data_IF_720269712174
#
_entry.id   IF_720269712174
#
_cell.length_a   1.000
_cell.length_b   1.000
_cell.length_c   1.000
_cell.angle_alpha   90.00
_cell.angle_beta   90.00
_cell.angle_gamma   90.00
#
_symmetry.space_group_name_H-M   'P 1'
#
loop_
_entity.id
_entity.type
_entity.pdbx_description
1 polymer ?
#
# COMPACT_ATOMS: atom_id res chain seq x y z
N UNK A 1 4.09 -3.22 -22.74
CA UNK A 1 4.83 -4.17 -22.82
C UNK A 1 6.24 -3.15 -21.85
N UNK A 2 6.47 -4.19 -20.76
CA UNK A 2 7.63 -3.35 -19.74
C UNK A 2 8.82 -3.75 -19.95
N UNK A 3 8.92 -2.59 -21.20
CA UNK A 3 10.59 -2.47 -21.82
C UNK A 3 11.13 -2.33 -20.92
N UNK A 4 12.53 -2.72 -20.16
CA UNK A 4 13.41 -2.13 -20.13
C UNK A 4 14.10 -2.52 -18.41
N UNK A 5 13.09 -3.24 -17.75
CA UNK A 5 13.15 -3.42 -16.01
C UNK A 5 14.28 -4.64 -16.12
N UNK A 6 15.72 -4.66 -15.11
CA UNK A 6 16.39 -5.94 -15.50
C UNK A 6 15.62 -6.82 -13.62
N UNK A 7 14.96 -6.03 -13.26
CA UNK A 7 14.48 -6.41 -12.04
C UNK A 7 12.99 -6.52 -11.58
N UNK A 8 13.09 -7.11 -10.95
CA UNK A 8 11.65 -7.25 -10.19
C UNK A 8 11.37 -6.29 -8.66
N UNK A 9 10.33 -6.20 -8.48
CA UNK A 9 9.92 -5.58 -6.77
C UNK A 9 9.68 -6.61 -5.47
N UNK A 10 10.19 -6.69 -4.75
CA UNK A 10 9.85 -6.86 -3.42
C UNK A 10 9.16 -5.61 -2.82
N UNK A 11 7.71 -6.07 -2.32
CA UNK A 11 7.02 -5.01 -2.27
C UNK A 11 6.68 -5.20 -0.35
N UNK A 12 6.99 -4.01 0.35
CA UNK A 12 6.83 -4.00 2.03
C UNK A 12 5.39 -3.23 2.04
N UNK A 13 4.43 -4.09 2.65
CA UNK A 13 3.12 -3.73 3.04
C UNK A 13 2.84 -3.87 4.78
N UNK A 14 3.35 -2.30 5.53
CA UNK A 14 2.96 -2.45 6.79
C UNK A 14 1.24 -2.53 7.41
N UNK A 15 0.74 -3.30 7.93
CA UNK A 15 -0.63 -3.56 8.23
C UNK A 15 -0.29 -3.32 9.87
N UNK A 16 -0.74 -2.05 10.78
CA UNK A 16 -0.34 -1.95 12.19
C UNK A 16 -1.46 -2.66 12.72
N UNK A 17 -1.33 -2.69 13.59
CA UNK A 17 -2.93 -3.59 14.84
C UNK A 17 -4.24 -2.64 14.57
N UNK A 18 -5.27 -3.70 14.19
CA UNK A 18 -5.94 -2.92 13.43
C UNK A 18 -6.89 -1.93 14.49
N UNK A 19 -6.89 -2.12 15.90
CA UNK A 19 -7.20 -1.68 16.73
C UNK A 19 -6.84 0.28 17.13
N UNK A 20 -5.47 -0.17 16.05
CA UNK A 20 -5.07 1.44 16.09
C UNK A 20 -5.34 2.29 14.89
N UNK A 21 -5.74 1.51 13.38
CA UNK A 21 -5.90 1.63 12.09
C UNK A 21 -7.24 2.40 12.07
N UNK A 22 -7.39 4.01 11.77
CA UNK A 22 -8.34 4.16 10.97
C UNK A 22 -9.23 5.23 11.77
N UNK A 23 -8.85 6.15 12.71
CA UNK A 23 -9.70 6.64 13.84
C UNK A 23 -10.50 7.19 13.17
N UNK A 24 -10.04 8.18 11.96
CA UNK A 24 -11.16 8.82 11.31
C UNK A 24 -12.12 8.68 10.71
N UNK A 25 -12.10 7.21 10.77
CA UNK A 25 -13.01 6.60 10.02
C UNK A 25 -14.07 5.83 10.98
N UNK A 26 -13.37 5.63 12.09
CA UNK A 26 -14.14 5.26 13.63
C UNK A 26 -15.57 4.95 13.76
N UNK A 27 -16.13 6.39 12.93
CA UNK A 27 -17.72 7.48 13.16
C UNK A 27 -18.66 6.62 12.09
N UNK A 28 -17.60 5.88 11.09
CA UNK A 28 -18.21 5.65 9.94
C UNK A 28 -18.62 4.05 10.06
N UNK A 29 -17.64 3.72 10.53
CA UNK A 29 -17.13 1.70 10.35
C UNK A 29 -17.56 1.51 12.01
N UNK A 30 -17.81 2.12 13.03
CA UNK A 30 -18.30 1.49 14.61
C UNK A 30 -17.53 0.53 14.43
N UNK A 31 -18.36 -0.77 14.84
CA UNK A 31 -17.42 -2.02 15.65
C UNK A 31 -17.24 -2.88 14.39
N UNK A 32 -17.38 -2.14 12.93
CA UNK A 32 -17.32 -3.25 12.03
C UNK A 32 -15.38 -2.91 11.55
N UNK A 33 -14.75 -1.97 12.41
CA UNK A 33 -13.90 -1.09 11.88
C UNK A 33 -12.50 -2.24 11.45
N UNK A 34 -12.21 -2.71 12.49
CA UNK A 34 -11.46 -3.91 11.62
C UNK A 34 -11.53 -4.92 10.76
N UNK A 35 -12.52 -5.30 10.63
CA UNK A 35 -12.87 -5.67 9.50
C UNK A 35 -13.14 -4.61 8.42
N UNK A 36 -12.88 -3.93 8.68
CA UNK A 36 -12.68 -2.66 7.04
C UNK A 36 -11.40 -2.63 7.18
N UNK A 37 -10.76 -2.42 8.36
CA UNK A 37 -9.40 -2.11 7.89
C UNK A 37 -8.48 -3.67 6.74
N UNK A 38 -8.94 -4.97 7.70
CA UNK A 38 -8.41 -5.70 7.02
C UNK A 38 -8.88 -6.21 5.56
N UNK A 39 -10.26 -5.83 5.22
CA UNK A 39 -10.63 -5.80 3.75
C UNK A 39 -9.64 -4.94 2.72
N UNK A 40 -9.46 -3.45 3.49
CA UNK A 40 -9.09 -2.49 2.54
C UNK A 40 -7.11 -3.22 2.33
N UNK A 41 -6.74 -3.35 3.17
CA UNK A 41 -5.21 -4.38 3.11
C UNK A 41 -5.24 -5.43 2.60
N UNK A 42 -6.53 -6.11 2.30
CA UNK A 42 -6.93 -7.60 1.69
C UNK A 42 -6.66 -6.91 0.30
N UNK A 43 -7.71 -6.26 -0.49
CA UNK A 43 -7.35 -5.52 -1.63
C UNK A 43 -6.15 -5.38 -2.37
N UNK A 44 -5.72 -3.99 -1.39
CA UNK A 44 -4.07 -3.72 -1.89
C UNK A 44 -3.03 -4.99 -1.52
N UNK A 45 -2.96 -5.57 -0.93
CA UNK A 45 -2.31 -6.75 -1.04
C UNK A 45 -2.67 -7.83 -2.34
N UNK A 46 -3.60 -8.23 -2.55
CA UNK A 46 -4.25 -8.61 -3.69
C UNK A 46 -3.91 -8.17 -4.81
N UNK A 47 -3.96 -7.13 -4.96
CA UNK A 47 -3.64 -6.15 -6.25
C UNK A 47 -2.04 -6.07 -6.63
N UNK A 48 -1.01 -5.69 -5.43
CA UNK A 48 0.24 -5.78 -5.30
C UNK A 48 0.50 -7.20 -5.83
N UNK A 49 0.10 -8.77 -4.99
CA UNK A 49 0.11 -9.76 -6.11
C UNK A 49 0.22 -9.68 -7.44
N UNK A 50 -1.08 -9.33 -7.48
CA UNK A 50 -1.37 -9.65 -9.58
C UNK A 50 -0.63 -8.80 -10.34
N UNK A 51 0.31 -7.80 -9.88
CA UNK A 51 1.37 -6.59 -10.75
C UNK A 51 2.14 -7.87 -11.10
N UNK A 52 2.14 -7.32 -11.93
CA UNK A 52 3.27 -8.34 -13.17
C UNK A 52 4.98 -7.83 -12.70
N UNK A 53 5.24 -6.60 -12.00
CA UNK A 53 6.50 -6.07 -11.57
C UNK A 53 6.66 -6.22 -10.65
N UNK A 54 5.74 -7.06 -9.38
CA UNK A 54 6.01 -7.60 -8.51
C UNK A 54 6.27 -9.30 -8.35
N UNK A 55 7.61 -9.33 -7.79
CA UNK A 55 7.95 -10.58 -7.33
C UNK A 55 7.85 -11.28 -6.44
N UNK A 56 6.99 -10.28 -4.99
CA UNK A 56 6.83 -10.80 -3.78
C UNK A 56 5.63 -9.75 -3.17
N UNK A 57 5.27 -9.83 -2.30
CA UNK A 57 4.72 -8.93 -1.11
C UNK A 57 5.03 -9.48 -0.11
N UNK A 58 5.66 -8.44 1.02
CA UNK A 58 5.70 -9.07 2.18
C UNK A 58 5.10 -7.59 3.41
N UNK A 59 3.87 -8.37 3.86
CA UNK A 59 3.53 -8.26 4.73
C UNK A 59 3.60 -7.67 6.31
N UNK A 60 4.03 -6.68 7.21
CA UNK A 60 4.81 -6.41 8.49
C UNK A 60 3.60 -6.27 9.61
N UNK A 61 3.33 -7.33 9.88
CA UNK A 61 2.60 -7.11 11.54
C UNK A 61 2.45 -8.04 12.60
N UNK A 62 2.02 -7.52 13.37
CA UNK A 62 2.27 -7.84 14.97
C UNK A 62 0.41 -8.53 15.20
N UNK A 63 -0.38 -8.07 14.55
CA UNK A 63 -1.40 -8.39 14.29
C UNK A 63 -2.19 -9.79 13.48
N UNK A 64 -2.28 -10.76 14.51
CA UNK A 64 -3.26 -12.37 14.01
C UNK A 64 -4.09 -11.66 12.89
N UNK A 65 -5.44 -11.37 13.04
CA UNK A 65 -6.19 -11.24 12.48
C UNK A 65 -6.27 -10.34 11.43
N UNK A 66 -5.13 -9.77 11.08
CA UNK A 66 -4.10 -9.45 9.78
C UNK A 66 -4.03 -10.52 9.34
N UNK A 67 -2.82 -11.11 9.73
CA UNK A 67 -1.19 -12.04 9.11
C UNK A 67 -2.01 -12.94 8.66
N UNK A 68 -3.13 -13.79 9.19
CA UNK A 68 -4.12 -14.91 8.53
C UNK A 68 -4.61 -14.54 7.19
N UNK A 69 -5.37 -13.75 7.26
CA UNK A 69 -6.22 -13.64 5.93
C UNK A 69 -5.04 -12.58 4.86
N UNK A 70 -4.03 -12.38 4.93
CA UNK A 70 -2.96 -11.97 4.58
C UNK A 70 -2.20 -12.94 3.42
N UNK A 71 -1.82 -13.46 4.29
CA UNK A 71 -0.91 -14.95 3.74
C UNK A 71 -1.84 -15.90 3.11
N UNK A 72 -3.88 -16.08 3.55
CA UNK A 72 -3.35 -16.56 2.61
C UNK A 72 -3.76 -16.26 1.18
N UNK A 73 -3.92 -14.89 0.77
CA UNK A 73 -3.98 -14.10 -0.33
C UNK A 73 -2.46 -14.46 -1.11
N UNK A 74 -1.50 -15.42 -0.29
CA UNK A 74 -0.14 -15.64 -0.97
C UNK A 74 0.82 -14.20 -0.36
N UNK A 75 1.00 -13.42 0.78
CA UNK A 75 1.67 -12.47 1.19
C UNK A 75 2.55 -13.32 2.22
N UNK A 76 3.63 -13.33 2.05
CA UNK A 76 4.69 -13.72 3.00
C UNK A 76 4.30 -12.74 4.57
N UNK A 77 4.34 -13.34 5.66
CA UNK A 77 4.14 -12.82 6.54
C UNK A 77 5.66 -12.38 7.94
N UNK A 78 5.50 -11.26 8.22
CA UNK A 78 6.75 -10.87 8.61
C UNK A 78 6.42 -10.10 9.90
N UNK A 79 6.59 -10.73 11.19
CA UNK A 79 6.45 -9.96 12.59
C UNK A 79 7.41 -8.93 12.72
N UNK A 80 5.99 -7.54 12.72
CA UNK A 80 6.29 -5.99 13.07
C UNK A 80 7.37 -5.44 14.48
N UNK A 81 7.95 -5.33 14.74
CA UNK A 81 8.88 -5.11 16.23
C UNK A 81 8.32 -4.56 17.22
N UNK A 82 6.91 -3.85 16.45
CA UNK A 82 6.48 -2.35 17.40
C UNK A 82 7.12 -1.44 17.26
N UNK A 83 8.21 -0.71 16.75
CA UNK A 83 8.91 0.26 17.03
C UNK A 83 8.52 1.52 16.26
N UNK A 84 7.12 1.34 15.51
CA UNK A 84 6.66 2.32 14.68
C UNK A 84 6.85 2.33 13.25
N UNK A 85 6.23 3.32 12.22
CA UNK A 85 6.33 2.64 10.67
C UNK A 85 7.35 2.39 9.91
N UNK A 86 8.09 3.35 9.88
CA UNK A 86 9.57 2.83 9.26
C UNK A 86 10.34 2.01 9.84
N UNK A 87 10.64 1.76 10.94
CA UNK A 87 11.01 0.48 11.22
C UNK A 87 10.57 -0.91 11.23
N UNK A 88 9.00 -0.91 11.10
CA UNK A 88 8.27 -1.99 10.46
C UNK A 88 9.09 -1.89 9.04
N UNK A 89 8.77 -1.07 7.73
CA UNK A 89 9.32 -1.21 6.76
C UNK A 89 10.77 -1.60 6.60
N UNK A 90 11.51 -1.01 7.51
CA UNK A 90 13.30 -1.64 7.42
C UNK A 90 12.93 -2.97 7.63
N UNK A 91 12.40 -3.50 8.60
CA UNK A 91 12.64 -4.87 8.95
C UNK A 91 11.88 -5.85 7.70
N UNK A 92 10.42 -5.69 7.03
CA UNK A 92 10.12 -6.50 6.03
C UNK A 92 11.56 -6.04 5.04
N UNK A 93 11.83 -4.82 5.02
CA UNK A 93 12.92 -4.39 3.50
C UNK A 93 14.11 -5.79 3.68
N UNK A 94 14.79 -5.88 4.67
CA UNK A 94 15.67 -6.61 5.08
C UNK A 94 15.33 -8.22 5.27
N UNK A 95 13.96 -8.55 5.25
CA UNK A 95 13.76 -9.76 4.66
C UNK A 95 13.93 -9.35 3.37
N UNK A 96 13.60 -8.86 2.90
CA UNK A 96 13.39 -8.91 1.23
C UNK A 96 15.10 -9.11 0.34
N UNK A 97 15.80 -8.55 1.16
CA UNK A 97 17.07 -8.59 0.42
C UNK A 97 17.62 -9.78 0.69
N UNK A 98 17.04 -10.46 2.21
CA UNK A 98 18.26 -11.77 3.05
C UNK A 98 17.22 -12.52 1.95
N UNK A 99 16.43 -12.66 0.87
CA UNK A 99 16.11 -13.84 0.32
C UNK A 99 16.04 -13.67 -1.10
N UNK A 100 16.22 -12.37 -1.62
CA UNK A 100 16.38 -11.67 -3.09
C UNK A 100 16.93 -10.73 -3.14
N UNK A 101 18.23 -10.23 -3.53
CA UNK A 101 19.18 -9.16 -3.33
C UNK A 101 19.08 -8.61 -4.28
N UNK A 102 18.60 -9.32 -5.40
CA UNK A 102 18.68 -8.73 -6.59
C UNK A 102 17.33 -8.06 -7.23
N UNK A 103 16.47 -7.78 -6.39
CA UNK A 103 15.12 -7.43 -6.03
C UNK A 103 15.20 -5.86 -6.12
N UNK A 104 14.21 -5.11 -6.47
CA UNK A 104 14.26 -3.84 -6.19
C UNK A 104 13.18 -3.80 -4.72
N UNK A 105 12.96 -2.76 -3.98
CA UNK A 105 13.03 -3.05 -2.74
C UNK A 105 11.53 -1.94 -2.58
N UNK A 106 10.41 -1.54 -2.48
CA UNK A 106 9.68 -0.62 -2.21
C UNK A 106 8.56 -1.03 -1.24
N UNK A 107 8.39 0.19 -0.58
CA UNK A 107 7.41 0.60 0.71
C UNK A 107 5.81 0.62 0.14
N UNK A 108 5.19 0.34 -0.10
CA UNK A 108 3.69 0.19 -0.20
C UNK A 108 2.45 0.60 1.12
N UNK A 109 1.66 1.57 1.24
CA UNK A 109 0.90 1.99 1.99
C UNK A 109 -0.21 0.75 1.75
N UNK A 110 -1.03 0.28 3.37
CA UNK A 110 -1.79 -0.94 3.40
C UNK A 110 -3.34 -0.66 2.78
N UNK A 111 -3.34 0.70 2.59
CA UNK A 111 -4.76 1.40 2.58
C UNK A 111 -5.08 1.90 1.16
N UNK A 112 -5.04 1.11 -0.20
CA UNK A 112 -5.01 1.61 -1.29
C UNK A 112 -6.00 0.75 -1.96
N UNK A 113 -7.92 0.65 -1.38
CA UNK A 113 -8.79 -0.43 -1.69
C UNK A 113 -9.30 -0.14 -3.13
N UNK A 114 -8.43 0.97 -4.38
CA UNK A 114 -9.04 0.23 -5.16
C UNK A 114 -7.73 0.36 -6.16
N UNK A 115 -6.66 0.19 -5.81
CA UNK A 115 -5.57 -0.22 -6.18
C UNK A 115 -5.69 -0.75 -7.07
N UNK A 116 -4.91 -0.69 -8.64
CA UNK A 116 -4.99 -1.38 -9.81
C UNK A 116 -3.32 -1.77 -10.16
N UNK A 117 -3.37 -3.53 -10.86
CA UNK A 117 -2.23 -3.64 -10.81
C UNK A 117 -1.34 -3.32 -11.79
N UNK A 118 -2.25 -2.55 -13.34
CA UNK A 118 -1.74 -1.92 -14.33
C UNK A 118 -1.00 -0.67 -13.46
N UNK A 119 -1.99 0.32 -13.05
CA UNK A 119 -1.43 1.71 -12.46
C UNK A 119 -0.08 1.21 -11.50
N UNK A 120 -0.24 0.45 -10.89
CA UNK A 120 0.94 0.18 -10.06
C UNK A 120 2.15 -0.49 -10.85
N UNK A 121 1.81 -1.57 -12.06
CA UNK A 121 3.33 -1.55 -12.57
C UNK A 121 3.63 -0.52 -13.41
N UNK A 122 3.24 0.80 -13.68
CA UNK A 122 3.32 1.91 -14.25
C UNK A 122 4.38 2.58 -13.57
N UNK A 123 3.75 3.04 -12.25
CA UNK A 123 4.28 3.51 -11.27
C UNK A 123 5.41 3.02 -11.13
N UNK A 124 5.96 1.51 -10.74
CA UNK A 124 6.70 0.57 -10.69
C UNK A 124 8.26 1.15 -11.89
N UNK A 125 7.70 0.77 -12.78
CA UNK A 125 8.02 0.99 -14.10
C UNK A 125 8.89 2.80 -14.41
N UNK A 126 8.27 3.81 -13.96
CA UNK A 126 9.27 4.94 -13.94
C UNK A 126 9.72 4.83 -12.26
N UNK A 127 9.54 4.12 -11.96
CA UNK A 127 10.56 4.10 -10.49
C UNK A 127 12.03 3.41 -10.69
N UNK A 128 11.68 2.41 -11.76
CA UNK A 128 12.61 2.12 -11.62
C UNK A 128 14.21 2.30 -12.76
N UNK A 129 13.66 3.78 -13.11
CA UNK A 129 14.77 4.63 -14.17
C UNK A 129 15.49 5.93 -13.32
N UNK A 130 15.20 5.52 -11.54
CA UNK A 130 16.09 6.07 -10.46
C UNK A 130 16.66 5.41 -9.30
N UNK A 131 17.29 5.79 -8.43
CA UNK A 131 18.06 5.16 -7.09
C UNK A 131 17.34 4.93 -6.47
N UNK A 132 16.44 6.28 -6.38
CA UNK A 132 14.82 6.05 -5.26
C UNK A 132 13.92 7.31 -5.74
N UNK A 133 12.96 6.53 -5.56
CA UNK A 133 11.69 7.22 -5.87
C UNK A 133 10.62 6.93 -5.03
N UNK A 134 9.52 7.87 -5.41
CA UNK A 134 8.16 7.65 -4.53
C UNK A 134 6.55 8.26 -5.00
N UNK A 135 5.61 7.97 -4.92
CA UNK A 135 4.57 8.42 -5.52
C UNK A 135 4.31 9.22 -3.97
N UNK A 136 3.47 10.35 -4.55
CA UNK A 136 2.75 11.20 -3.34
C UNK A 136 1.60 10.80 -3.24
N UNK A 137 0.83 10.93 -2.26
CA UNK A 137 -0.26 11.13 -1.80
C UNK A 137 -1.23 11.63 -2.60
N UNK A 138 -2.62 11.33 -2.84
CA UNK A 138 -3.09 12.51 -3.66
C UNK A 138 -3.76 13.97 -3.47
N UNK A 139 -3.57 14.16 -1.71
CA UNK A 139 -3.45 15.63 -1.36
C UNK A 139 -2.14 15.99 -1.77
N UNK A 140 -0.86 15.26 -1.85
CA UNK A 140 0.19 15.81 -2.47
C UNK A 140 1.19 16.22 -0.72
N UNK A 141 0.86 15.81 0.02
CA UNK A 141 1.50 15.67 1.58
C UNK A 141 1.99 14.69 1.79
N UNK A 142 1.37 13.86 1.85
CA UNK A 142 2.05 12.19 2.43
C UNK A 142 2.83 11.65 1.23
N UNK A 143 2.72 10.04 1.27
CA UNK A 143 3.71 9.09 0.16
C UNK A 143 2.60 7.78 0.21
N UNK A 144 2.75 7.03 -0.46
CA UNK A 144 1.38 6.20 -0.76
C UNK A 144 2.62 4.87 -1.51
N UNK A 145 3.70 5.07 -2.29
CA UNK A 145 4.69 4.38 -2.43
C UNK A 145 6.58 4.99 -2.11
N UNK A 146 7.53 4.35 -1.83
CA UNK A 146 8.32 4.75 -1.68
C UNK A 146 9.33 3.59 -2.07
N UNK A 147 10.49 3.66 -3.17
CA UNK A 147 11.25 2.44 -2.98
C UNK A 147 12.84 3.03 -3.85
N UNK A 148 13.09 1.92 -3.63
CA UNK A 148 14.82 1.82 -3.91
C UNK A 148 14.89 0.87 -5.09
N UNK A 149 16.12 1.09 -6.15
CA UNK A 149 16.68 -0.04 -6.55
C UNK A 149 17.52 -0.89 -5.73
N UNK A 150 17.74 -2.75 -6.66
CA UNK A 150 18.55 -3.52 -6.14
C UNK A 150 20.17 -2.15 -5.56
N UNK A 151 20.49 -2.78 -4.10
CA UNK A 151 22.32 -2.35 -3.35
C UNK A 151 22.09 -0.86 -3.12
N UNK A 152 20.69 0.14 -3.49
CA UNK A 152 20.65 1.28 -3.00
C UNK A 152 20.02 0.83 -1.45
N UNK A 153 20.77 1.98 -0.51
CA UNK A 153 20.04 1.50 0.80
C UNK A 153 18.83 2.19 1.04
N UNK A 154 17.87 1.77 1.91
CA UNK A 154 16.14 1.81 1.65
C UNK A 154 16.24 2.32 2.88
N UNK A 155 16.04 3.68 2.80
CA UNK A 155 15.29 4.98 4.05
C UNK A 155 14.33 5.42 3.68
N UNK A 156 13.38 4.37 4.37
CA UNK A 156 11.50 5.31 4.37
C UNK A 156 11.95 6.11 5.35
N UNK A 157 10.80 7.33 5.25
CA UNK A 157 10.61 8.47 5.96
C UNK A 157 9.36 8.61 5.68
N UNK A 158 8.15 7.87 6.02
CA UNK A 158 6.61 7.99 6.41
C UNK A 158 6.44 8.37 7.07
N UNK A 159 5.13 8.76 7.32
CA UNK A 159 4.37 9.69 8.86
C UNK A 159 3.89 11.02 8.34
N UNK A 160 3.29 11.91 8.75
CA UNK A 160 2.99 13.47 8.50
C UNK A 160 3.53 13.45 7.17
N UNK A 161 4.26 14.61 6.82
CA UNK A 161 4.74 15.32 5.40
C UNK A 161 5.60 14.26 5.21
N UNK A 162 4.97 13.47 4.93
CA UNK A 162 6.17 12.70 4.55
C UNK A 162 7.12 12.73 3.00
N UNK A 163 6.05 13.55 2.47
CA UNK A 163 6.12 13.75 0.82
C UNK A 163 7.59 14.84 0.55
N UNK A 164 7.64 15.68 1.52
CA UNK A 164 8.77 16.91 2.12
C UNK A 164 9.87 15.96 2.58
N UNK A 165 9.63 15.26 3.45
CA UNK A 165 11.07 14.55 3.49
C UNK A 165 11.81 13.25 2.91
N UNK A 166 10.87 12.34 2.13
CA UNK A 166 11.36 11.63 1.19
C UNK A 166 12.25 13.11 -0.28
N UNK A 167 11.59 13.93 -0.51
CA UNK A 167 12.19 15.08 -1.09
C UNK A 167 13.53 15.42 -0.66
N UNK A 168 13.47 16.00 0.79
CA UNK A 168 14.56 16.22 1.57
C UNK A 168 15.49 15.05 1.44
N UNK A 169 15.67 13.43 1.21
CA UNK A 169 15.88 12.70 1.39
C UNK A 169 16.53 12.27 -0.07
N UNK A 170 16.58 12.73 -1.17
CA UNK A 170 17.09 12.90 -2.57
C UNK A 170 16.50 12.00 -3.23
N UNK A 171 15.12 11.54 -3.26
CA UNK A 171 14.18 10.59 -3.81
C UNK A 171 13.37 11.29 -4.91
N UNK A 172 13.46 10.79 -6.08
CA UNK A 172 12.34 11.39 -7.28
C UNK A 172 10.95 11.03 -6.70
N UNK A 173 10.20 12.48 -6.61
CA UNK A 173 9.17 12.22 -6.70
C UNK A 173 8.36 11.96 -8.59
N UNK A 174 7.40 11.22 -8.57
CA UNK A 174 7.12 10.58 -9.69
C UNK A 174 5.64 11.12 -10.22
N UNK A 175 5.64 11.72 -11.26
CA UNK A 175 4.67 13.11 -11.70
C UNK A 175 3.92 11.99 -12.83
N UNK A 176 3.60 10.79 -12.44
CA UNK A 176 2.93 10.08 -13.50
C UNK A 176 1.64 10.01 -13.68
N UNK A 177 1.26 10.67 -15.12
CA UNK A 177 -0.04 10.57 -15.33
C UNK A 177 -1.26 9.11 -15.30
N UNK A 178 -2.16 8.74 -15.08
CA UNK A 178 -3.19 7.88 -15.09
C UNK A 178 -2.77 6.38 -14.03
N UNK A 179 -2.37 7.17 -12.77
CA UNK A 179 -1.84 6.20 -11.48
C UNK A 179 -2.23 6.85 -10.39
N UNK A 180 -4.16 6.79 -10.54
CA UNK A 180 -4.56 7.32 -9.35
C UNK A 180 -5.40 6.63 -8.41
N UNK A 181 -5.08 5.36 -8.89
CA UNK A 181 -5.35 3.96 -7.50
C UNK A 181 -4.35 4.14 -6.78
N UNK A 182 -3.17 4.50 -7.20
CA UNK A 182 -1.79 3.99 -6.77
C UNK A 182 -1.34 5.61 -5.50
N UNK A 183 -2.29 6.78 -5.86
CA UNK A 183 -1.91 8.10 -5.10
C UNK A 183 -2.96 7.69 -4.00
N UNK A 184 -4.19 7.17 -4.11
CA UNK A 184 -5.73 7.03 -3.25
C UNK A 184 -5.65 6.25 -2.11
N UNK A 185 -4.84 6.14 -1.12
CA UNK A 185 -5.25 6.17 0.34
C UNK A 185 -6.70 6.75 0.79
N UNK A 186 -7.00 6.19 1.70
CA UNK A 186 -8.41 6.08 2.61
C UNK A 186 -7.93 5.82 3.72
N UNK A 187 -8.49 7.33 4.14
CA UNK A 187 -8.14 7.83 5.63
C UNK A 187 -9.60 8.35 6.33
N UNK A 188 -10.46 9.22 5.22
CA UNK A 188 -10.90 9.60 5.70
C UNK A 188 -12.58 8.96 5.04
N UNK A 189 -13.72 9.44 5.35
CA UNK A 189 -14.97 9.35 4.53
C UNK A 189 -15.04 9.73 2.92
N UNK A 190 -14.74 10.98 2.92
CA UNK A 190 -14.58 11.68 1.78
C UNK A 190 -13.62 11.02 0.71
N UNK A 191 -12.53 10.13 1.31
CA UNK A 191 -11.35 9.44 0.25
C UNK A 191 -11.71 8.07 0.55
N UNK A 192 -12.73 7.65 0.73
CA UNK A 192 -13.66 6.04 0.66
C UNK A 192 -14.68 6.32 -0.43
N UNK A 193 -15.22 7.69 -0.63
CA UNK A 193 -16.16 7.94 -1.64
C UNK A 193 -15.34 8.10 -3.08
N UNK A 194 -14.50 9.04 -2.48
CA UNK A 194 -12.92 9.04 -3.66
C UNK A 194 -12.72 7.53 -4.26
N UNK A 195 -12.36 6.56 -3.62
CA UNK A 195 -12.02 5.52 -3.71
C UNK A 195 -13.12 4.34 -4.35
N UNK A 196 -14.08 4.80 -4.14
CA UNK A 196 -15.80 4.00 -4.82
C UNK A 196 -15.41 4.42 -5.68
N UNK A 197 -15.34 5.46 -6.45
CA UNK A 197 -15.32 6.27 -7.64
C UNK A 197 -14.38 5.42 -8.46
N UNK A 198 -13.41 5.03 -8.12
CA UNK A 198 -12.03 4.57 -8.82
C UNK A 198 -12.33 2.86 -8.82
N UNK A 199 -13.40 2.72 -7.97
CA UNK A 199 -13.72 0.80 -8.39
C UNK A 199 -13.00 0.31 -7.42
N UNK A 200 -13.30 0.07 -5.90
CA UNK A 200 -13.22 -0.24 -4.65
C UNK A 200 -12.57 -2.25 -5.24
N UNK A 201 -11.70 -2.51 -4.73
CA UNK A 201 -11.28 -4.22 -5.01
C UNK A 201 -12.38 -4.92 -3.92
N UNK A 202 -12.45 -6.19 -4.52
CA UNK A 202 -13.98 -7.08 -4.12
C UNK A 202 -14.18 -7.57 -2.66
N UNK A 203 -12.88 -7.34 -1.40
CA UNK A 203 -13.00 -7.63 -0.31
C UNK A 203 -13.67 -5.36 0.24
N UNK A 204 -12.70 -4.87 0.10
CA UNK A 204 -13.56 -3.62 0.69
C UNK A 204 -15.23 -3.48 -0.11
N UNK A 205 -15.49 -3.82 -1.43
CA UNK A 205 -16.55 -3.63 -2.32
C UNK A 205 -17.76 -4.96 -0.76
N UNK A 206 -17.22 -5.59 -0.51
CA UNK A 206 -18.26 -6.47 -0.04
C UNK A 206 -18.83 -5.56 1.01
N UNK A 207 -17.45 -4.97 2.31
CA UNK A 207 -18.02 -4.67 3.42
C UNK A 207 -18.51 -3.06 3.15
N UNK A 208 -18.46 -2.32 2.37
CA UNK A 208 -18.85 -0.99 2.04
C UNK A 208 -20.66 -1.52 1.46
N UNK A 209 -20.50 -2.33 1.28
CA UNK A 209 -22.04 -3.29 0.57
C UNK A 209 -22.57 -3.42 1.66
N UNK A 210 -22.24 -4.24 3.01
CA UNK A 210 -23.05 -4.58 4.01
C UNK A 210 -23.20 -3.26 5.45
N UNK A 211 -22.11 -1.85 4.89
CA UNK A 211 -21.96 -1.29 6.16
C UNK A 211 -22.86 -0.32 5.47
N UNK A 212 -23.01 0.12 4.56
CA UNK A 212 -23.73 1.37 3.50
C UNK A 212 -24.71 0.61 2.74
N UNK A 213 -25.70 0.12 2.48
CA UNK A 213 -27.08 -0.96 2.25
C UNK A 213 -27.11 0.55 0.97
N UNK A 214 -26.97 0.50 -0.11
CA UNK A 214 -27.77 1.90 -0.69
C UNK A 214 -28.97 2.10 -0.56
N UNK A 215 -29.33 2.75 0.02
CA UNK A 215 -31.28 2.72 0.05
C UNK A 215 -32.01 2.51 -1.27
N UNK A 216 -32.57 1.44 -0.85
CA UNK A 216 -33.42 0.83 -2.28
C UNK A 216 -33.57 2.35 -3.35
N UNK A 217 -33.70 2.22 -5.13
CA UNK A 217 -34.72 2.75 -5.61
C UNK A 217 -35.60 2.37 -5.25
N UNK A 218 -37.17 2.38 -4.77
CA UNK A 218 -38.15 2.17 -5.01
C UNK A 218 -38.25 3.37 -5.86
N UNK A 219 -38.49 2.54 -6.94
CA UNK A 219 -39.19 2.43 -8.02
C UNK A 219 -40.88 2.68 -8.80
#
# INVERSE_FOLDING_TARGET
MLKGMSFRWSLVIPVKTLVAAKTRLADATGPHRTRFAVAVASDTVAAALSCPAVARVIVVTADPAAAVPLAALGAEVVTDPDRGLNTALRTGAAHAVSVAPGEAVGALQADLPALRPAELATALGAAAEFDQAFVPDALDVGTTFYGVRPGVPFTPRFGGESRARHLAGGAKELCVPGIDSVRRDVDTPADLEAAIALGLGRHTAAVVAELWPRSGASG
#
